data_IF_227667812859
#
_entry.id   IF_227667812859
#
_cell.length_a   1.000
_cell.length_b   1.000
_cell.length_c   1.000
_cell.angle_alpha   90.00
_cell.angle_beta   90.00
_cell.angle_gamma   90.00
#
_symmetry.space_group_name_H-M   'P 1'
#
loop_
_entity.id
_entity.type
_entity.pdbx_description
1 polymer ?
#
# COMPACT_ATOMS: atom_id res chain seq x y z
N UNK A 1 -5.73 -21.63 19.15
CA UNK A 1 -5.27 -20.62 19.10
C UNK A 1 -6.28 -19.62 19.17
N UNK A 2 -6.37 -18.31 19.61
CA UNK A 2 -7.00 -17.53 19.84
C UNK A 2 -6.57 -16.00 18.74
N UNK A 3 -7.52 -16.44 18.32
CA UNK A 3 -7.56 -15.18 17.04
C UNK A 3 -8.32 -14.45 16.47
N UNK A 4 -8.23 -12.60 16.63
CA UNK A 4 -8.57 -11.92 16.35
C UNK A 4 -8.80 -11.85 15.05
N UNK A 5 -10.00 -12.09 14.07
CA UNK A 5 -10.09 -11.90 12.75
C UNK A 5 -10.58 -9.98 12.25
N UNK A 6 -9.37 -9.33 11.66
CA UNK A 6 -10.26 -8.20 11.21
C UNK A 6 -11.10 -8.08 9.83
N UNK A 7 -11.91 -7.76 9.94
CA UNK A 7 -13.22 -7.94 9.32
C UNK A 7 -13.79 -6.62 8.87
N UNK A 8 -13.77 -5.90 7.55
CA UNK A 8 -13.82 -5.01 7.07
C UNK A 8 -15.05 -4.79 6.57
N UNK A 9 -15.89 -5.77 6.65
CA UNK A 9 -17.24 -5.90 5.66
C UNK A 9 -17.52 -6.49 4.17
N UNK A 10 -15.46 -7.12 3.87
CA UNK A 10 -15.68 -7.17 2.31
C UNK A 10 -16.06 -8.86 2.64
N UNK A 11 -16.01 -9.80 1.39
CA UNK A 11 -16.14 -11.00 0.91
C UNK A 11 -14.31 -11.54 1.78
N UNK A 12 -13.66 -11.26 1.41
CA UNK A 12 -12.08 -11.28 1.13
C UNK A 12 -11.95 -11.72 2.97
N UNK A 13 -11.91 -10.77 3.93
CA UNK A 13 -12.10 -10.73 5.25
C UNK A 13 -12.87 -11.87 6.11
N UNK A 14 -14.39 -11.91 5.48
CA UNK A 14 -15.20 -12.73 5.53
C UNK A 14 -15.21 -14.32 5.71
N UNK A 15 -14.61 -14.80 4.54
CA UNK A 15 -13.91 -15.98 4.07
C UNK A 15 -12.89 -16.35 5.04
N UNK A 16 -11.85 -15.03 4.94
CA UNK A 16 -10.62 -15.92 5.99
C UNK A 16 -11.18 -15.83 7.32
N UNK A 17 -11.97 -14.82 7.50
CA UNK A 17 -12.64 -15.40 9.04
C UNK A 17 -13.36 -16.90 9.54
N UNK A 18 -14.05 -17.42 8.65
CA UNK A 18 -14.85 -18.29 8.36
C UNK A 18 -13.78 -19.67 8.13
N UNK A 19 -12.51 -19.51 7.31
CA UNK A 19 -12.02 -20.37 7.25
C UNK A 19 -10.60 -20.44 8.50
N UNK A 20 -10.49 -19.92 9.48
CA UNK A 20 -10.23 -19.74 10.45
C UNK A 20 -10.98 -20.20 11.61
N UNK A 21 -12.48 -19.92 11.76
CA UNK A 21 -12.84 -21.13 12.86
C UNK A 21 -13.09 -22.53 12.41
N UNK A 22 -13.18 -22.46 10.86
CA UNK A 22 -13.13 -24.12 10.13
C UNK A 22 -11.99 -24.79 10.72
N UNK A 23 -11.13 -24.32 10.89
CA UNK A 23 -9.45 -24.74 10.93
C UNK A 23 -9.82 -25.20 12.55
N UNK A 24 -10.68 -24.40 13.60
CA UNK A 24 -10.75 -25.13 14.77
C UNK A 24 -10.25 -23.92 15.89
N UNK A 25 -10.02 -22.89 15.20
CA UNK A 25 -9.10 -21.48 15.89
C UNK A 25 -10.69 -20.94 16.76
N UNK A 26 -10.03 -20.48 18.16
CA UNK A 26 -11.21 -19.74 18.90
C UNK A 26 -10.96 -18.28 18.25
N UNK A 27 -12.15 -17.85 17.18
CA UNK A 27 -12.41 -16.90 16.92
C UNK A 27 -12.98 -15.74 16.98
N UNK A 28 -12.29 -14.94 17.28
CA UNK A 28 -13.04 -13.30 17.45
C UNK A 28 -12.89 -11.96 16.54
N UNK A 29 -14.22 -11.87 15.86
CA UNK A 29 -14.15 -10.60 15.05
C UNK A 29 -14.19 -9.39 15.32
N UNK A 30 -13.36 -8.87 14.59
CA UNK A 30 -13.31 -7.24 15.04
C UNK A 30 -13.61 -6.03 13.68
N UNK A 31 -13.64 -5.31 14.08
CA UNK A 31 -14.20 -4.52 12.95
C UNK A 31 -13.66 -3.01 13.23
N UNK A 32 -12.75 -2.41 12.28
CA UNK A 32 -12.15 -0.83 12.79
C UNK A 32 -12.77 0.29 11.81
N UNK A 33 -13.76 0.96 13.09
CA UNK A 33 -13.89 2.16 12.73
C UNK A 33 -12.74 3.24 12.84
N UNK A 34 -12.33 3.82 11.12
CA UNK A 34 -11.40 3.97 10.59
C UNK A 34 -11.38 5.88 10.15
N UNK A 35 -12.88 6.16 10.44
CA UNK A 35 -13.46 7.95 9.87
C UNK A 35 -14.37 8.06 10.69
N UNK A 36 -14.30 8.55 11.72
CA UNK A 36 -15.66 9.36 12.43
C UNK A 36 -16.46 10.15 11.72
N UNK A 37 -15.82 10.67 10.24
CA UNK A 37 -17.67 11.18 9.54
C UNK A 37 -18.15 10.01 8.53
N UNK A 38 -18.27 8.62 8.84
CA UNK A 38 -18.92 7.85 8.46
C UNK A 38 -20.65 8.22 8.45
N UNK A 39 -20.63 8.99 8.71
CA UNK A 39 -22.61 9.83 8.52
C UNK A 39 -22.99 10.11 6.85
N UNK A 40 -21.96 10.65 5.95
CA UNK A 40 -22.39 10.74 5.33
C UNK A 40 -22.85 9.21 3.95
N UNK A 41 -24.17 8.97 4.09
CA UNK A 41 -24.70 7.99 3.34
C UNK A 41 -23.83 8.09 1.80
N UNK A 42 -22.61 6.80 1.83
CA UNK A 42 -22.18 7.07 0.34
C UNK A 42 -23.06 5.79 -0.35
N UNK A 43 -23.22 6.38 -1.94
CA UNK A 43 -23.91 5.15 -2.62
C UNK A 43 -22.68 4.43 -3.49
N UNK A 44 -22.48 3.08 -2.71
CA UNK A 44 -21.62 2.28 -3.56
C UNK A 44 -20.10 1.84 -3.01
N UNK A 45 -19.89 0.50 -3.81
CA UNK A 45 -18.84 -0.16 -3.36
C UNK A 45 -17.11 0.83 -3.06
N UNK A 46 -17.00 1.59 -2.57
CA UNK A 46 -15.61 2.71 -2.35
C UNK A 46 -15.15 3.23 -0.91
N UNK A 47 -14.51 2.29 -0.38
CA UNK A 47 -13.96 2.00 1.12
C UNK A 47 -14.07 1.31 1.85
N UNK A 48 -14.04 0.82 3.07
CA UNK A 48 -13.76 -0.36 4.00
C UNK A 48 -14.21 -0.29 5.11
N UNK A 49 -14.87 0.99 5.55
CA UNK A 49 -15.00 1.44 7.13
C UNK A 49 -16.22 2.38 7.50
N UNK A 50 -17.29 2.06 6.42
CA UNK A 50 -18.48 2.54 6.79
C UNK A 50 -19.09 1.52 8.10
N UNK A 51 -20.43 2.70 8.26
CA UNK A 51 -21.24 1.87 9.39
C UNK A 51 -21.81 0.56 8.52
N UNK A 52 -22.43 0.76 6.93
CA UNK A 52 -22.97 -0.29 6.83
C UNK A 52 -21.52 -1.48 6.31
N UNK A 53 -20.43 -1.11 6.12
CA UNK A 53 -19.31 -2.18 6.51
C UNK A 53 -18.95 -2.88 7.60
N UNK A 54 -18.98 -2.06 8.79
CA UNK A 54 -19.80 -2.74 9.99
C UNK A 54 -20.68 -3.66 10.43
N UNK A 55 -22.07 -3.36 9.38
CA UNK A 55 -23.02 -4.51 9.84
C UNK A 55 -22.73 -5.51 9.05
N UNK A 56 -22.61 -5.37 7.48
CA UNK A 56 -21.86 -6.50 7.12
C UNK A 56 -20.94 -7.45 7.72
N UNK A 57 -20.22 -6.52 7.83
CA UNK A 57 -19.31 -7.54 9.18
C UNK A 57 -19.92 -8.48 9.87
N UNK A 58 -20.99 -7.34 11.10
CA UNK A 58 -21.27 -8.29 12.32
C UNK A 58 -22.50 -9.28 12.12
N UNK A 59 -22.85 -9.19 10.49
CA UNK A 59 -23.99 -10.08 9.69
C UNK A 59 -23.09 -11.37 9.82
N UNK A 60 -21.87 -11.64 9.22
CA UNK A 60 -20.97 -12.37 8.81
C UNK A 60 -20.29 -13.12 9.83
N UNK A 61 -19.97 -12.46 11.02
CA UNK A 61 -20.00 -12.80 12.16
C UNK A 61 -20.87 -13.83 12.77
N UNK A 62 -22.03 -13.24 12.99
CA UNK A 62 -23.13 -13.79 13.72
C UNK A 62 -23.56 -15.25 12.67
N UNK A 63 -23.45 -14.78 11.36
CA UNK A 63 -23.64 -16.58 10.70
C UNK A 63 -22.66 -17.32 11.29
N UNK A 64 -21.51 -17.15 11.40
CA UNK A 64 -20.49 -17.66 11.47
C UNK A 64 -20.25 -18.39 13.24
N UNK A 65 -21.04 -17.75 13.97
CA UNK A 65 -21.28 -17.68 15.52
C UNK A 65 -20.54 -17.34 16.00
N UNK A 66 -19.58 -16.21 15.88
CA UNK A 66 -17.90 -16.11 16.60
C UNK A 66 -18.50 -14.52 17.20
N UNK A 67 -17.89 -13.81 18.53
CA UNK A 67 -17.83 -12.68 19.15
C UNK A 67 -17.76 -11.49 18.19
N UNK A 68 -17.97 -10.23 18.24
CA UNK A 68 -18.34 -9.51 17.25
C UNK A 68 -18.21 -7.83 18.22
N UNK A 69 -16.41 -7.02 17.99
CA UNK A 69 -16.23 -5.85 18.74
C UNK A 69 -16.48 -4.69 17.14
N UNK A 70 -16.86 -3.93 17.75
CA UNK A 70 -15.92 -2.53 16.33
C UNK A 70 -15.41 -1.72 17.26
N UNK A 71 -13.60 -1.73 16.81
CA UNK A 71 -13.18 -0.70 17.89
C UNK A 71 -12.81 1.03 16.93
N UNK A 72 -12.92 1.91 17.32
CA UNK A 72 -12.70 2.82 16.91
C UNK A 72 -10.99 3.43 16.97
N UNK A 73 -10.47 3.53 15.86
CA UNK A 73 -8.88 4.09 15.28
C UNK A 73 -8.97 5.17 14.73
N UNK A 74 -10.41 5.68 15.00
CA UNK A 74 -10.24 6.99 13.79
C UNK A 74 -9.14 8.04 14.01
N UNK A 75 -8.92 8.14 15.22
CA UNK A 75 -7.73 9.15 15.49
C UNK A 75 -6.95 9.15 15.14
N UNK A 76 -6.71 8.03 15.21
CA UNK A 76 -4.73 7.42 15.36
C UNK A 76 -4.62 7.44 13.56
N UNK A 77 -5.47 6.67 13.05
CA UNK A 77 -5.51 7.03 11.23
C UNK A 77 -5.45 8.34 10.34
N UNK A 78 -6.06 9.39 11.40
CA UNK A 78 -6.12 10.21 11.08
C UNK A 78 -4.88 10.69 11.06
N UNK A 79 -4.08 10.83 12.20
CA UNK A 79 -2.98 11.46 12.48
C UNK A 79 -1.39 10.72 11.85
N UNK A 80 -1.76 9.30 11.91
CA UNK A 80 -0.93 8.41 11.45
C UNK A 80 -1.10 7.95 9.99
N UNK A 81 -1.85 7.85 9.30
CA UNK A 81 -2.00 7.72 7.84
C UNK A 81 -2.43 9.06 6.83
N UNK A 82 -3.58 9.81 7.32
CA UNK A 82 -4.06 10.71 6.32
C UNK A 82 -3.51 12.24 7.05
N UNK A 83 -2.77 12.35 7.73
CA UNK A 83 -2.05 13.49 8.47
C UNK A 83 -0.31 13.61 7.73
N UNK A 84 0.14 12.14 7.91
CA UNK A 84 1.46 11.83 7.02
C UNK A 84 1.04 11.51 5.56
N UNK A 85 0.05 11.64 4.90
CA UNK A 85 0.25 11.29 3.50
C UNK A 85 -0.10 13.20 3.35
N UNK A 86 -1.10 13.77 3.78
CA UNK A 86 -1.17 15.18 3.65
C UNK A 86 0.66 15.71 3.85
N UNK A 87 1.38 15.51 4.77
CA UNK A 87 2.82 16.01 4.98
C UNK A 87 3.39 15.37 3.92
N UNK A 88 3.40 14.56 3.56
CA UNK A 88 4.14 13.77 2.12
C UNK A 88 4.18 14.76 0.97
N UNK A 89 2.75 14.75 0.11
CA UNK A 89 2.56 15.81 -0.32
C UNK A 89 2.85 16.99 -0.66
N UNK A 90 2.93 17.56 0.86
CA UNK A 90 3.49 19.09 1.09
C UNK A 90 4.80 19.04 0.98
N UNK A 91 5.47 18.16 0.97
CA UNK A 91 7.16 17.59 0.95
C UNK A 91 7.50 17.33 -0.87
N UNK A 92 6.44 17.45 -1.52
CA UNK A 92 6.66 17.22 -2.65
C UNK A 92 6.90 15.40 -3.60
N UNK A 93 6.73 14.68 -2.27
CA UNK A 93 6.81 12.94 -2.10
C UNK A 93 5.54 12.94 -2.39
N UNK A 94 5.45 11.50 -3.06
CA UNK A 94 4.35 10.70 -3.38
C UNK A 94 4.10 9.07 -2.00
N UNK A 95 3.64 9.43 -1.71
CA UNK A 95 3.29 8.64 -0.29
C UNK A 95 2.16 7.39 -1.14
N UNK A 96 2.33 6.22 -0.05
CA UNK A 96 1.45 5.24 -0.23
C UNK A 96 0.62 4.77 0.87
N UNK A 97 -0.58 5.17 0.96
CA UNK A 97 -1.21 5.49 2.17
C UNK A 97 -1.77 3.92 2.69
N UNK A 98 -2.45 3.08 1.47
CA UNK A 98 -2.28 1.62 2.29
C UNK A 98 -1.11 1.23 2.86
N UNK A 99 -0.16 0.89 2.34
CA UNK A 99 1.41 0.72 3.31
C UNK A 99 1.08 1.29 4.85
N UNK A 100 1.75 2.55 4.66
CA UNK A 100 1.08 3.29 5.88
C UNK A 100 0.13 2.74 7.24
N UNK A 101 -1.17 2.42 6.35
CA UNK A 101 -2.23 1.68 7.00
C UNK A 101 -1.83 0.13 7.92
N UNK A 102 -1.49 -0.62 6.87
CA UNK A 102 -1.05 -1.65 7.27
C UNK A 102 0.16 -1.82 8.36
N UNK A 103 0.98 -0.77 8.47
CA UNK A 103 2.06 -0.58 9.23
C UNK A 103 1.37 -0.56 10.31
N UNK A 104 0.97 0.65 10.31
CA UNK A 104 0.49 2.13 11.33
C UNK A 104 -0.54 1.34 12.06
N UNK A 105 -1.58 0.93 11.41
CA UNK A 105 -2.93 0.76 11.79
C UNK A 105 -3.48 -0.91 12.29
N UNK A 106 -3.06 -1.44 11.43
CA UNK A 106 -3.69 -3.24 11.14
C UNK A 106 -2.46 -3.85 11.52
N UNK A 107 -1.19 -3.41 11.95
CA UNK A 107 -0.14 -4.47 12.36
C UNK A 107 0.39 -3.60 13.45
N UNK A 108 0.86 -2.29 13.36
CA UNK A 108 1.05 -1.92 14.87
C UNK A 108 -0.03 -2.22 15.94
N UNK A 109 -1.53 -1.09 15.71
CA UNK A 109 -2.32 -0.69 16.75
C UNK A 109 -2.90 -2.13 16.71
N UNK A 110 -3.84 -2.24 15.75
CA UNK A 110 -3.96 -3.57 15.97
C UNK A 110 -3.98 -4.83 16.28
N UNK A 111 -2.59 -5.20 16.27
CA UNK A 111 -1.89 -6.05 16.75
C UNK A 111 -1.39 -6.02 18.13
N UNK A 112 -0.73 -5.38 18.39
CA UNK A 112 -0.38 -4.77 19.98
C UNK A 112 -1.53 -4.82 20.50
N UNK A 113 -2.90 -4.44 20.20
CA UNK A 113 -4.11 -4.17 21.39
C UNK A 113 -4.56 -5.89 21.10
N UNK A 114 -4.22 -6.40 20.13
CA UNK A 114 -4.41 -8.31 20.28
C UNK A 114 -4.07 -8.64 20.81
N UNK A 115 -2.63 -8.64 21.03
CA UNK A 115 -1.44 -9.76 22.07
C UNK A 115 -1.72 -9.02 23.30
N UNK A 116 -2.10 -7.71 23.72
CA UNK A 116 -2.65 -7.38 25.02
C UNK A 116 -3.52 -8.09 25.71
N UNK A 117 -4.62 -8.19 25.23
CA UNK A 117 -5.86 -9.23 25.10
C UNK A 117 -6.01 -10.39 24.98
N UNK A 118 -4.21 -10.78 25.19
CA UNK A 118 -4.61 -12.64 24.96
C UNK A 118 -4.40 -12.90 23.56
N UNK A 119 -4.86 -12.51 22.77
CA UNK A 119 -5.06 -13.04 21.22
C UNK A 119 -3.07 -13.40 20.53
N UNK A 120 -3.76 -14.87 20.15
CA UNK A 120 -2.16 -15.19 19.55
C UNK A 120 -1.82 -15.05 18.22
N UNK A 121 -3.09 -14.68 17.63
CA UNK A 121 -2.66 -14.10 16.00
C UNK A 121 -4.31 -13.18 15.54
N UNK A 122 -3.63 -12.29 14.32
CA UNK A 122 -4.48 -11.41 13.89
C UNK A 122 -4.82 -11.94 12.17
N UNK A 123 -5.75 -12.70 12.30
CA UNK A 123 -6.24 -12.97 10.63
C UNK A 123 -6.65 -11.70 9.92
N UNK A 124 -6.69 -11.58 8.96
CA UNK A 124 -6.70 -10.57 7.82
C UNK A 124 -7.70 -11.60 6.29
N UNK A 125 -8.00 -10.83 5.40
CA UNK A 125 -8.51 -11.32 4.11
C UNK A 125 -6.99 -10.96 3.15
N UNK A 126 -6.16 -11.14 4.06
CA UNK A 126 -5.37 -10.24 2.94
C UNK A 126 -4.58 -11.94 1.75
N UNK A 127 -4.24 -11.31 0.62
CA UNK A 127 -3.68 -12.45 -0.47
C UNK A 127 -2.34 -12.56 -0.28
N UNK A 128 -1.69 -13.24 1.16
CA UNK A 128 -0.07 -13.46 1.11
C UNK A 128 -0.06 -14.79 1.76
N UNK A 129 0.99 -15.32 1.72
CA UNK A 129 1.35 -16.87 2.43
C UNK A 129 2.21 -16.29 3.75
N UNK A 130 2.00 -16.88 4.34
CA UNK A 130 3.01 -17.04 5.64
C UNK A 130 3.30 -18.28 5.96
N UNK A 131 4.35 -18.92 6.22
CA UNK A 131 5.26 -19.91 5.95
C UNK A 131 6.15 -20.54 7.37
N UNK A 132 6.18 -21.29 7.42
CA UNK A 132 7.37 -21.61 8.62
C UNK A 132 8.64 -21.90 8.12
N UNK A 133 9.88 -21.21 8.03
CA UNK A 133 11.42 -21.08 7.20
C UNK A 133 11.95 -22.41 8.07
N UNK A 134 12.86 -22.67 6.93
CA UNK A 134 14.04 -23.67 7.92
C UNK A 134 13.98 -24.05 9.18
N UNK A 135 14.46 -22.36 9.41
CA UNK A 135 15.44 -22.09 11.15
C UNK A 135 13.59 -21.63 12.13
N UNK A 136 12.75 -22.30 11.67
CA UNK A 136 11.73 -22.36 12.34
C UNK A 136 10.46 -21.06 12.29
N UNK A 137 11.64 -19.62 11.67
CA UNK A 137 11.11 -18.78 11.85
C UNK A 137 9.92 -18.36 11.37
N UNK A 138 8.83 -17.29 11.12
CA UNK A 138 7.80 -17.25 9.77
C UNK A 138 8.73 -15.83 9.10
N UNK A 139 7.98 -16.21 7.81
CA UNK A 139 8.65 -16.30 6.09
C UNK A 139 6.90 -15.62 5.83
N UNK A 140 7.28 -14.26 5.00
CA UNK A 140 6.05 -13.73 4.54
C UNK A 140 5.74 -14.50 2.79
N UNK A 141 5.57 -14.87 2.08
CA UNK A 141 5.53 -14.85 0.87
C UNK A 141 4.34 -14.56 -0.11
N UNK A 142 4.56 -14.72 -1.59
CA UNK A 142 3.54 -14.33 -2.56
C UNK A 142 2.22 -15.10 -2.59
N UNK A 143 1.27 -14.46 -2.50
CA UNK A 143 -0.04 -15.27 -3.06
C UNK A 143 0.29 -16.45 -4.10
N UNK A 144 -0.52 -17.21 -3.60
CA UNK A 144 -0.69 -18.31 -5.38
C UNK A 144 -1.45 -17.64 -6.34
N UNK A 145 -2.58 -16.92 -5.95
CA UNK A 145 -3.14 -15.91 -7.43
C UNK A 145 -2.19 -14.64 -7.71
N UNK A 146 -1.25 -14.14 -8.19
CA UNK A 146 -0.36 -13.06 -8.88
C UNK A 146 -1.37 -12.11 -9.30
N UNK A 147 -2.18 -12.34 -9.64
CA UNK A 147 -3.04 -10.86 -9.80
C UNK A 147 -4.23 -10.64 -8.88
N UNK A 148 -4.23 -11.32 -7.78
CA UNK A 148 -4.38 -10.79 -6.32
C UNK A 148 -3.47 -10.89 -5.05
N UNK A 149 -2.00 -11.14 -5.63
CA UNK A 149 -0.96 -10.83 -4.53
C UNK A 149 -0.56 -9.51 -4.06
N UNK A 150 -1.06 -9.41 -2.30
CA UNK A 150 -1.08 -8.68 -1.64
C UNK A 150 0.32 -8.67 -0.96
N UNK A 151 1.56 -9.82 -1.33
CA UNK A 151 2.77 -9.36 -0.42
C UNK A 151 3.34 -8.23 -0.06
N UNK A 152 3.05 -7.30 -1.60
CA UNK A 152 3.97 -6.02 -1.36
C UNK A 152 3.11 -5.01 -0.38
N UNK A 153 2.00 -4.68 -0.03
CA UNK A 153 1.27 -4.12 0.63
C UNK A 153 1.67 -4.67 2.31
N UNK A 154 2.15 -5.89 2.15
CA UNK A 154 2.91 -6.38 3.59
C UNK A 154 4.06 -6.41 3.86
N UNK A 155 4.58 -5.97 2.71
CA UNK A 155 5.99 -5.93 2.96
C UNK A 155 6.93 -4.85 3.66
N UNK A 156 6.09 -4.17 4.98
CA UNK A 156 6.23 -3.30 6.22
C UNK A 156 6.04 -4.00 6.93
N UNK A 157 6.01 -5.29 7.08
CA UNK A 157 5.45 -6.21 8.36
C UNK A 157 6.90 -6.27 9.02
N UNK A 158 7.02 -5.87 10.40
CA UNK A 158 8.42 -6.69 11.16
C UNK A 158 8.00 -7.93 11.25
N UNK A 159 9.17 -9.03 11.67
CA UNK A 159 9.48 -10.57 11.73
C UNK A 159 8.61 -10.09 12.86
N UNK A 160 8.34 -9.50 14.14
CA UNK A 160 7.76 -9.96 15.25
C UNK A 160 6.18 -10.14 15.07
N UNK A 161 6.09 -9.18 13.94
CA UNK A 161 4.10 -8.46 13.39
C UNK A 161 3.86 -9.51 12.53
N UNK A 162 4.73 -10.11 11.62
CA UNK A 162 4.83 -11.76 11.13
C UNK A 162 4.79 -13.19 12.01
N UNK A 163 5.02 -12.69 12.82
CA UNK A 163 5.04 -14.07 13.75
C UNK A 163 3.47 -14.14 14.33
N UNK A 164 2.86 -13.18 14.16
CA UNK A 164 1.45 -13.23 15.10
C UNK A 164 0.16 -12.93 14.10
N UNK A 165 0.94 -12.58 12.37
CA UNK A 165 -0.59 -12.52 11.54
C UNK A 165 -0.84 -13.94 10.69
N UNK A 166 -2.00 -13.70 10.72
CA UNK A 166 -2.95 -15.07 9.57
C UNK A 166 -3.49 -14.90 8.52
N UNK A 167 -2.84 -15.35 7.01
CA UNK A 167 -3.87 -15.34 5.86
C UNK A 167 -4.62 -16.29 5.48
N UNK A 168 -5.39 -16.44 5.78
CA UNK A 168 -6.09 -17.58 5.19
C UNK A 168 -6.81 -17.61 3.88
N UNK A 169 -6.16 -16.80 2.87
CA UNK A 169 -6.65 -16.79 1.59
C UNK A 169 -5.41 -16.58 0.60
N UNK A 170 -4.07 -16.97 1.13
CA UNK A 170 -2.79 -17.14 0.04
C UNK A 170 -2.43 -17.83 -0.63
N UNK A 171 -3.13 -18.95 -0.47
CA UNK A 171 -2.93 -20.22 -1.30
C UNK A 171 -4.02 -20.46 -2.38
N UNK A 172 -5.20 -19.83 -2.24
CA UNK A 172 -6.57 -19.96 -2.91
C UNK A 172 -6.34 -19.18 -4.44
N UNK A 173 -6.77 -20.65 -5.43
CA UNK A 173 -6.04 -20.38 -6.67
C UNK A 173 -7.20 -19.02 -7.31
N UNK A 174 -7.69 -18.84 -7.00
CA UNK A 174 -8.39 -17.41 -7.49
C UNK A 174 -9.29 -16.76 -6.53
N UNK A 175 -9.63 -15.64 -6.94
CA UNK A 175 -10.82 -15.09 -6.09
C UNK A 175 -12.36 -15.50 -6.11
N UNK A 176 -12.59 -15.63 -7.63
CA UNK A 176 -13.15 -16.87 -7.67
C UNK A 176 -14.38 -18.01 -6.57
N UNK A 177 -13.21 -18.42 -6.82
CA UNK A 177 -13.47 -19.88 -5.76
C UNK A 177 -13.98 -18.97 -4.30
N UNK A 178 -12.91 -17.70 -3.65
CA UNK A 178 -13.20 -16.80 -2.34
C UNK A 178 -14.94 -16.54 -2.72
N UNK A 179 -15.05 -15.87 -3.56
CA UNK A 179 -16.81 -16.13 -3.93
C UNK A 179 -17.61 -16.87 -3.58
N UNK A 180 -16.95 -17.91 -4.52
CA UNK A 180 -18.19 -19.40 -4.12
C UNK A 180 -18.43 -19.99 -2.89
N UNK A 181 -17.38 -19.71 -2.27
CA UNK A 181 -17.05 -19.81 -0.80
C UNK A 181 -18.03 -18.98 0.08
N UNK A 182 -18.17 -17.76 0.02
CA UNK A 182 -19.10 -16.78 0.46
C UNK A 182 -20.49 -17.13 0.73
N UNK A 183 -20.56 -17.81 -1.43
CA UNK A 183 -22.27 -17.80 -1.43
C UNK A 183 -22.77 -18.96 -1.22
N UNK A 184 -21.95 -20.22 -1.11
CA UNK A 184 -22.54 -21.26 -0.64
C UNK A 184 -22.53 -21.29 1.60
N UNK A 185 -22.10 -20.28 2.18
CA UNK A 185 -21.73 -20.09 3.46
C UNK A 185 -23.23 -19.12 3.73
N UNK A 186 -23.65 -18.61 2.58
CA UNK A 186 -25.17 -17.70 2.66
C UNK A 186 -24.29 -15.98 2.96
N UNK A 187 -23.39 -15.60 2.73
CA UNK A 187 -22.93 -14.31 2.95
C UNK A 187 -23.32 -13.38 1.92
N UNK A 188 -24.07 -12.64 2.18
CA UNK A 188 -24.35 -11.46 1.39
C UNK A 188 -23.04 -10.55 1.21
N UNK A 189 -22.32 -10.76 1.46
CA UNK A 189 -21.26 -9.67 1.11
C UNK A 189 -20.68 -10.70 -0.30
N UNK A 190 -20.98 -11.96 -1.06
CA UNK A 190 -20.68 -12.93 -1.71
C UNK A 190 -20.52 -11.85 -3.47
N UNK A 191 -21.26 -11.02 -3.71
CA UNK A 191 -21.69 -10.52 -4.69
C UNK A 191 -20.74 -8.88 -4.50
N UNK A 192 -20.40 -8.57 -3.41
CA UNK A 192 -20.14 -7.28 -3.21
C UNK A 192 -19.02 -6.59 -4.06
N UNK A 193 -19.02 -5.82 -4.64
CA UNK A 193 -17.12 -5.12 -5.28
C UNK A 193 -16.11 -4.86 -4.69
N UNK A 194 -14.88 -5.42 -4.68
CA UNK A 194 -13.54 -5.17 -3.89
C UNK A 194 -13.59 -3.62 -4.03
N UNK A 195 -13.17 -2.97 -2.74
CA UNK A 195 -12.48 -1.31 -2.83
C UNK A 195 -11.58 -1.48 -3.14
N UNK A 196 -11.84 -0.64 -4.33
CA UNK A 196 -10.14 -0.03 -5.14
C UNK A 196 -10.37 1.26 -4.76
N UNK A 197 -9.38 2.07 -4.83
CA UNK A 197 -9.01 3.51 -4.48
C UNK A 197 -8.56 3.72 -3.05
N UNK A 198 -7.71 5.04 -2.56
CA UNK A 198 -7.55 5.47 -1.44
C UNK A 198 -9.16 5.67 -0.60
N UNK A 199 -9.04 4.67 0.64
CA UNK A 199 -10.16 4.57 1.58
C UNK A 199 -10.83 6.35 1.70
N UNK A 200 -9.92 6.78 2.27
CA UNK A 200 -10.46 7.84 2.73
C UNK A 200 -10.68 9.49 1.76
N UNK A 201 -10.73 9.20 0.13
CA UNK A 201 -11.27 9.86 -0.69
C UNK A 201 -11.50 8.98 -1.39
N UNK A 202 -13.83 9.75 -1.36
CA UNK A 202 -14.67 8.61 -2.06
C UNK A 202 -14.55 9.23 -3.17
N UNK A 203 -14.63 9.60 -3.67
CA UNK A 203 -15.10 9.85 -5.14
C UNK A 203 -13.66 9.67 -6.49
N UNK A 204 -12.16 9.45 -5.53
CA UNK A 204 -10.97 8.77 -6.24
C UNK A 204 -10.72 10.51 -6.50
N UNK A 205 -10.88 11.55 -6.76
CA UNK A 205 -10.05 12.73 -6.60
C UNK A 205 -9.10 13.19 -5.81
N UNK A 206 -8.11 12.48 -5.89
CA UNK A 206 -6.87 12.62 -4.92
C UNK A 206 -6.35 13.92 -5.13
N UNK A 207 -6.46 14.68 -6.01
CA UNK A 207 -6.21 16.30 -6.65
C UNK A 207 -6.91 17.20 -5.96
N UNK A 208 -8.28 17.16 -6.15
CA UNK A 208 -9.06 17.95 -5.38
C UNK A 208 -9.37 17.44 -3.93
N UNK A 209 -8.53 16.18 -3.53
CA UNK A 209 -9.13 16.27 -1.94
C UNK A 209 -7.62 17.14 -1.37
N UNK A 210 -6.67 17.06 -2.38
CA UNK A 210 -5.42 17.80 -2.24
C UNK A 210 -5.27 19.64 -1.74
N UNK A 211 -6.32 19.22 -2.96
CA UNK A 211 -5.96 20.91 -3.09
C UNK A 211 -7.19 21.38 -1.83
N UNK A 212 -8.33 20.67 -1.20
CA UNK A 212 -8.81 21.13 -0.59
C UNK A 212 -8.32 21.54 0.58
N UNK A 213 -6.99 20.97 0.92
CA UNK A 213 -6.29 20.69 2.23
C UNK A 213 -5.05 21.70 2.49
N UNK A 214 -4.04 21.74 1.54
CA UNK A 214 -3.15 22.04 1.10
C UNK A 214 -3.43 23.39 0.01
N UNK A 215 -4.36 23.83 -0.06
CA UNK A 215 -4.50 25.20 -0.99
C UNK A 215 -4.40 24.11 -2.98
N UNK A 216 -4.66 25.24 -3.62
CA UNK A 216 -4.26 25.57 -4.68
C UNK A 216 -3.54 26.57 -5.29
N UNK A 217 -2.25 27.06 -5.26
CA UNK A 217 -1.53 27.41 -6.03
C UNK A 217 -1.10 27.84 -7.23
N UNK A 218 -1.54 28.66 -8.64
CA UNK A 218 -1.17 28.54 -9.98
C UNK A 218 0.67 28.91 -10.23
N UNK A 219 1.15 27.71 -10.92
CA UNK A 219 2.95 27.83 -10.57
C UNK A 219 2.98 27.71 -12.49
N UNK A 220 4.22 27.66 -12.76
CA UNK A 220 4.68 26.69 -13.95
C UNK A 220 5.09 26.08 -14.37
N UNK A 221 4.83 24.58 -15.10
CA UNK A 221 4.92 24.13 -15.72
C UNK A 221 6.38 24.47 -16.75
N UNK A 222 7.90 23.81 -16.23
CA UNK A 222 9.23 24.07 -16.94
C UNK A 222 9.77 22.52 -17.42
N UNK A 223 10.16 23.02 -18.36
CA UNK A 223 11.15 21.78 -18.85
C UNK A 223 12.77 21.39 -18.28
N UNK A 224 13.28 20.34 -18.60
CA UNK A 224 14.42 20.12 -18.12
C UNK A 224 15.58 21.41 -17.92
N UNK A 225 15.24 22.22 -19.09
CA UNK A 225 16.57 23.41 -19.35
C UNK A 225 15.80 24.18 -18.41
N UNK A 226 14.46 24.55 -18.15
CA UNK A 226 14.18 25.85 -17.27
C UNK A 226 13.04 26.79 -17.53
N UNK A 227 12.75 26.00 -19.10
CA UNK A 227 12.26 26.92 -19.78
C UNK A 227 10.80 26.37 -19.53
N UNK A 228 9.93 27.55 -19.90
CA UNK A 228 8.28 27.57 -19.28
C UNK A 228 7.89 26.69 -20.09
N UNK A 229 7.20 25.96 -20.58
CA UNK A 229 6.30 25.05 -21.38
C UNK A 229 4.69 24.81 -21.03
N UNK A 230 4.31 25.56 -20.24
CA UNK A 230 2.68 25.81 -19.34
C UNK A 230 2.59 25.98 -18.37
N UNK A 231 1.48 25.94 -17.68
CA UNK A 231 1.33 26.15 -16.15
C UNK A 231 0.24 25.64 -15.61
N UNK A 232 0.58 25.42 -14.51
CA UNK A 232 -0.85 24.21 -13.72
C UNK A 232 -1.46 24.85 -12.61
N UNK A 233 -2.80 24.84 -11.78
CA UNK A 233 -3.09 25.25 -11.06
C UNK A 233 -2.79 24.89 -9.73
N UNK A 234 -1.73 24.04 -9.31
CA UNK A 234 -1.70 23.54 -8.11
C UNK A 234 -0.05 22.51 -8.10
N UNK A 235 1.14 22.72 -8.06
CA UNK A 235 2.25 21.65 -8.34
C UNK A 235 1.75 19.89 -7.50
N UNK A 236 1.28 20.48 -6.12
CA UNK A 236 1.03 19.07 -5.55
C UNK A 236 0.08 17.88 -6.11
N UNK A 237 -0.98 18.92 -6.78
CA UNK A 237 -2.01 17.72 -8.03
C UNK A 237 -0.82 16.84 -8.75
N UNK A 238 0.40 16.87 -8.68
CA UNK A 238 0.52 16.39 -9.85
C UNK A 238 1.76 14.89 -9.43
N UNK A 239 1.98 13.92 -9.76
CA UNK A 239 2.87 12.66 -9.94
C UNK A 239 4.12 12.59 -10.93
N UNK A 240 5.11 12.15 -9.80
CA UNK A 240 6.73 11.54 -10.67
C UNK A 240 5.66 10.64 -11.95
N UNK A 241 5.97 11.41 -12.70
CA UNK A 241 5.36 10.25 -14.39
C UNK A 241 4.07 10.17 -14.76
N UNK A 242 3.34 10.98 -14.26
CA UNK A 242 2.33 11.68 -15.06
C UNK A 242 2.43 12.23 -16.48
N UNK A 243 1.51 11.73 -17.36
CA UNK A 243 1.29 12.06 -18.87
C UNK A 243 0.48 13.20 -18.79
N UNK A 244 -0.61 13.28 -18.20
CA UNK A 244 -1.96 13.53 -18.65
C UNK A 244 -2.31 14.38 -17.75
N UNK A 245 -3.27 15.16 -18.07
CA UNK A 245 -3.41 16.27 -17.54
C UNK A 245 -2.27 18.00 -17.25
N UNK A 246 -1.58 17.92 -17.65
CA UNK A 246 -0.07 18.48 -17.81
C UNK A 246 -0.69 19.95 -18.47
N UNK A 247 -1.51 20.21 -19.87
CA UNK A 247 -2.60 21.53 -19.85
C UNK A 247 -1.44 22.09 -20.63
N UNK A 248 -0.47 21.51 -21.42
CA UNK A 248 1.37 22.00 -22.03
C UNK A 248 0.88 22.95 -22.70
N UNK A 249 0.54 24.12 -23.21
CA UNK A 249 0.71 25.07 -23.96
C UNK A 249 1.77 25.06 -25.37
N UNK A 250 2.65 24.92 -24.98
CA UNK A 250 4.15 24.20 -25.58
C UNK A 250 4.61 23.25 -26.39
N UNK A 251 4.48 22.37 -27.20
CA UNK A 251 4.88 20.94 -27.31
C UNK A 251 6.19 20.79 -27.18
N UNK A 252 6.73 19.44 -27.43
CA UNK A 252 8.27 19.11 -27.27
C UNK A 252 8.71 19.73 -28.51
N UNK A 253 9.92 19.41 -29.14
CA UNK A 253 10.53 19.95 -30.47
C UNK A 253 10.48 18.83 -31.00
N UNK A 254 10.28 17.98 -30.58
CA UNK A 254 10.50 16.23 -31.31
C UNK A 254 8.80 15.77 -31.65
N UNK A 255 7.88 16.65 -31.20
CA UNK A 255 6.59 16.12 -30.66
C UNK A 255 6.52 14.42 -29.78
N UNK A 256 6.99 14.13 -29.09
CA UNK A 256 6.84 13.37 -28.00
C UNK A 256 6.17 14.20 -26.56
N UNK A 257 5.17 12.81 -26.15
CA UNK A 257 4.76 13.23 -24.88
C UNK A 257 5.55 13.70 -23.63
N UNK A 258 5.49 14.67 -23.32
CA UNK A 258 6.34 14.93 -21.74
C UNK A 258 5.40 14.03 -20.63
N UNK A 259 6.30 13.97 -18.98
CA UNK A 259 5.36 13.49 -18.46
C UNK A 259 6.63 14.39 -17.44
N UNK A 260 6.06 14.03 -16.15
CA UNK A 260 6.05 14.85 -14.49
C UNK A 260 7.36 14.22 -14.44
N UNK A 261 8.63 14.89 -14.41
CA UNK A 261 9.81 14.29 -13.93
C UNK A 261 10.27 14.50 -12.16
N UNK A 262 10.19 16.05 -11.62
CA UNK A 262 10.20 16.81 -10.41
C UNK A 262 8.40 17.11 -10.28
N UNK A 263 8.18 17.13 -8.91
CA UNK A 263 7.57 18.17 -8.46
C UNK A 263 8.26 18.86 -7.14
N UNK A 264 8.33 20.58 -7.60
CA UNK A 264 9.30 21.33 -6.54
C UNK A 264 8.13 22.22 -5.70
N UNK A 265 7.79 21.94 -4.64
CA UNK A 265 6.79 22.54 -3.86
C UNK A 265 7.26 23.89 -3.37
N UNK A 266 8.74 24.04 -2.79
CA UNK A 266 8.82 25.31 -2.70
C UNK A 266 9.40 25.89 -3.57
N UNK A 267 9.27 26.04 -4.91
CA UNK A 267 9.40 26.73 -5.89
C UNK A 267 7.89 26.77 -6.72
N UNK A 268 6.89 25.93 -5.86
CA UNK A 268 5.40 25.60 -7.06
C UNK A 268 5.72 25.51 -8.07
N UNK A 269 6.37 24.95 -8.61
CA UNK A 269 6.87 24.52 -10.04
C UNK A 269 6.68 22.84 -10.18
N UNK A 270 6.35 22.70 -11.36
CA UNK A 270 6.26 21.31 -12.19
C UNK A 270 7.44 21.12 -13.17
N UNK A 271 8.26 20.17 -13.67
CA UNK A 271 9.48 20.11 -13.88
C UNK A 271 8.79 18.71 -14.72
N UNK A 272 9.03 18.93 -16.49
CA UNK A 272 8.25 18.39 -16.89
C UNK A 272 9.48 17.77 -18.33
N UNK A 273 9.68 16.24 -18.69
CA UNK A 273 10.60 15.71 -19.87
C UNK A 273 9.87 14.48 -20.63
N UNK A 274 11.34 13.77 -21.28
CA UNK A 274 11.02 12.95 -22.08
C UNK A 274 10.92 11.52 -21.20
N UNK A 275 9.99 10.60 -21.72
CA UNK A 275 9.97 9.52 -20.92
C UNK A 275 11.28 9.03 -20.37
N UNK A 276 12.29 8.50 -20.83
CA UNK A 276 13.56 8.45 -20.59
C UNK A 276 14.43 9.01 -19.53
N UNK A 277 14.13 10.14 -19.02
CA UNK A 277 14.51 11.05 -18.19
C UNK A 277 14.38 10.49 -16.55
N UNK A 278 12.99 9.56 -16.79
CA UNK A 278 12.31 8.74 -15.74
C UNK A 278 13.08 8.01 -14.96
N UNK A 279 14.12 7.12 -15.97
CA UNK A 279 14.37 6.20 -15.68
C UNK A 279 15.38 6.07 -14.43
N UNK A 280 15.48 5.53 -13.86
CA UNK A 280 16.15 5.37 -12.33
C UNK A 280 17.20 3.84 -12.53
N UNK A 281 18.37 4.62 -11.99
CA UNK A 281 19.01 3.50 -12.42
C UNK A 281 19.88 3.04 -10.73
N UNK A 282 19.14 3.58 -10.28
CA UNK A 282 19.43 3.41 -8.06
C UNK A 282 18.56 4.41 -7.19
N UNK A 283 18.33 3.50 -6.18
CA UNK A 283 16.87 4.17 -5.29
C UNK A 283 17.88 3.94 -3.66
N UNK A 284 17.49 4.54 -2.90
CA UNK A 284 18.04 4.63 -1.54
C UNK A 284 16.83 4.85 -0.42
N UNK A 285 16.93 4.26 0.74
CA UNK A 285 16.11 4.83 1.38
C UNK A 285 16.32 4.27 3.02
N UNK A 286 16.68 5.11 4.19
CA UNK A 286 16.66 4.85 5.93
C UNK A 286 15.85 4.39 6.28
N UNK A 287 14.95 3.93 5.90
CA UNK A 287 13.58 3.58 6.85
C UNK A 287 12.95 2.30 6.29
N UNK A 288 13.58 1.48 6.93
CA UNK A 288 13.81 -0.10 6.59
C UNK A 288 12.74 -0.92 7.40
N UNK A 289 11.75 -1.87 7.07
CA UNK A 289 11.34 -2.86 7.58
C UNK A 289 11.90 -4.39 7.32
N UNK A 290 11.94 -5.13 7.46
CA UNK A 290 12.17 -6.45 7.43
C UNK A 290 11.20 -7.92 8.26
N UNK A 291 10.52 -8.76 6.84
CA UNK A 291 9.62 -9.25 6.75
C UNK A 291 10.22 -11.17 7.16
N UNK A 292 10.83 -10.67 8.60
CA UNK A 292 12.04 -11.88 8.84
C UNK A 292 12.61 -11.49 9.24
N UNK A 293 13.93 -12.53 9.28
CA UNK A 293 15.69 -11.45 9.81
C UNK A 293 16.02 -10.54 8.40
N UNK A 294 16.37 -9.48 8.73
CA UNK A 294 17.42 -8.74 8.17
C UNK A 294 18.46 -10.04 7.39
N UNK A 295 18.52 -9.53 6.20
CA UNK A 295 19.72 -10.07 5.40
C UNK A 295 21.06 -10.24 6.13
N UNK A 296 22.60 -10.83 6.71
CA UNK A 296 22.98 -10.87 7.08
C UNK A 296 24.47 -10.34 6.34
N UNK A 297 24.52 -10.61 4.97
CA UNK A 297 25.58 -10.08 3.80
C UNK A 297 24.95 -8.36 3.80
N UNK A 298 26.44 -7.83 3.89
CA UNK A 298 26.01 -6.22 3.61
C UNK A 298 25.95 -6.06 2.41
N UNK A 299 25.41 -6.74 0.99
CA UNK A 299 25.31 -6.79 -0.13
C UNK A 299 24.74 -8.16 -0.45
N UNK A 300 23.66 -8.46 -0.85
CA UNK A 300 22.91 -9.04 -1.58
C UNK A 300 21.83 -8.81 -2.72
N UNK A 301 21.80 -10.45 -3.83
CA UNK A 301 20.45 -10.34 -4.82
C UNK A 301 19.20 -10.34 -4.22
N UNK A 302 18.41 -9.82 -5.09
CA UNK A 302 16.98 -9.75 -4.59
C UNK A 302 16.02 -9.17 -6.07
N UNK A 303 14.89 -8.97 -5.92
CA UNK A 303 14.21 -8.12 -6.73
C UNK A 303 13.47 -7.57 -6.15
N UNK A 304 13.59 -6.82 -6.81
CA UNK A 304 12.75 -4.98 -6.06
C UNK A 304 11.43 -4.51 -6.82
N UNK A 305 10.37 -4.89 -6.48
CA UNK A 305 9.08 -4.12 -6.50
C UNK A 305 8.84 -2.28 -5.82
N UNK A 306 8.37 -1.85 -6.71
CA UNK A 306 7.89 0.06 -6.34
C UNK A 306 6.87 -0.19 -6.27
N UNK A 307 5.83 -1.11 -6.98
CA UNK A 307 4.62 -1.14 -7.07
C UNK A 307 3.81 -2.13 -7.12
N UNK A 308 2.74 -1.86 -6.16
CA UNK A 308 1.71 -3.01 -5.67
C UNK A 308 1.76 -4.00 -7.57
N UNK A 309 1.09 -3.53 -8.64
CA UNK A 309 1.09 -4.39 -9.61
C UNK A 309 2.16 -3.78 -11.07
N UNK A 310 3.19 -3.46 -10.74
CA UNK A 310 4.38 -3.83 -10.99
C UNK A 310 5.15 -5.12 -10.98
N UNK A 311 5.86 -5.57 -12.36
CA UNK A 311 6.31 -6.45 -12.35
C UNK A 311 7.67 -6.28 -11.37
N UNK A 312 8.43 -7.28 -11.05
CA UNK A 312 9.79 -6.86 -9.79
C UNK A 312 10.77 -7.09 -11.00
N UNK A 313 11.53 -6.21 -10.50
CA UNK A 313 12.76 -6.27 -11.04
C UNK A 313 14.08 -6.95 -10.82
N UNK A 314 15.03 -7.86 -11.05
CA UNK A 314 16.51 -8.25 -10.56
C UNK A 314 17.38 -6.91 -10.23
N UNK A 315 17.75 -6.82 -8.98
CA UNK A 315 18.46 -6.14 -8.46
C UNK A 315 19.73 -6.29 -7.21
N UNK A 316 20.31 -5.54 -7.51
CA UNK A 316 21.41 -5.54 -5.88
C UNK A 316 21.06 -4.62 -5.48
N UNK A 317 21.38 -4.99 -3.90
CA UNK A 317 21.03 -4.52 -2.61
C UNK A 317 22.04 -4.36 -1.23
N UNK A 318 22.51 -2.99 -1.26
CA UNK A 318 23.60 -3.25 -0.19
C UNK A 318 23.81 -1.98 0.85
N UNK A 319 24.21 -2.18 2.14
CA UNK A 319 24.00 -1.38 3.16
C UNK A 319 25.03 -0.25 2.76
N UNK A 320 24.38 0.99 2.64
CA UNK A 320 25.89 2.37 2.91
C UNK A 320 25.28 2.98 3.97
N UNK A 321 26.27 2.59 4.93
CA UNK A 321 25.86 3.62 6.24
C UNK A 321 24.50 3.26 6.91
N UNK A 322 23.97 4.04 7.06
CA UNK A 322 22.56 3.83 7.58
C UNK A 322 21.31 3.81 6.46
N UNK A 323 21.52 3.85 5.37
CA UNK A 323 20.40 3.32 4.30
C UNK A 323 20.74 1.98 3.55
N UNK A 324 19.57 1.96 3.26
CA UNK A 324 20.11 0.65 1.75
C UNK A 324 19.80 1.04 0.57
N UNK A 325 20.75 0.92 -0.16
CA UNK A 325 21.27 1.11 -1.76
C UNK A 325 20.67 -0.26 -2.50
N UNK A 326 19.72 0.49 -3.61
CA UNK A 326 19.19 -0.29 -4.42
C UNK A 326 19.39 -0.30 -5.87
N UNK A 327 20.02 -1.08 -6.46
CA UNK A 327 20.57 -0.97 -7.77
C UNK A 327 20.12 -1.57 -8.70
N UNK A 328 18.50 -1.35 -9.27
CA UNK A 328 18.25 -2.83 -10.10
C UNK A 328 18.91 -2.84 -11.70
N UNK A 329 18.69 -3.99 -12.43
CA UNK A 329 19.50 -4.54 -13.26
C UNK A 329 19.18 -3.98 -14.52
N UNK A 330 18.20 -3.25 -14.47
CA UNK A 330 17.15 -2.43 -15.91
C UNK A 330 17.04 -1.06 -14.90
N UNK A 331 16.74 -0.01 -15.30
CA UNK A 331 16.21 1.00 -15.02
C UNK A 331 14.53 0.82 -14.79
N UNK A 332 14.73 1.22 -13.53
CA UNK A 332 12.93 1.43 -13.10
C UNK A 332 12.21 2.70 -13.65
N UNK A 333 11.02 3.18 -14.36
CA UNK A 333 10.22 3.90 -14.87
C UNK A 333 9.43 5.07 -13.53
N UNK A 334 9.53 5.84 -12.96
CA UNK A 334 8.92 7.18 -12.96
C UNK A 334 8.62 6.53 -11.19
N UNK A 335 9.94 6.21 -10.55
CA UNK A 335 9.54 6.08 -9.20
C UNK A 335 9.76 7.40 -8.71
N UNK A 336 9.02 8.11 -7.47
CA UNK A 336 9.06 8.70 -6.70
C UNK A 336 9.69 8.87 -5.64
N UNK A 337 10.03 9.37 -4.69
CA UNK A 337 10.89 9.53 -3.66
C UNK A 337 9.18 9.73 -2.73
N UNK A 338 8.58 8.67 -1.08
CA UNK A 338 7.68 8.70 -0.85
C UNK A 338 7.17 7.04 -0.84
N UNK A 339 7.66 6.88 -1.78
CA UNK A 339 6.94 5.35 -2.50
C UNK A 339 7.79 4.24 -1.37
N UNK A 340 7.33 2.95 -1.25
CA UNK A 340 7.77 2.23 -0.85
C UNK A 340 8.79 1.29 -2.33
N UNK A 341 9.70 0.71 -1.71
CA UNK A 341 10.55 -0.37 -2.34
C UNK A 341 10.07 -1.93 -1.99
N UNK A 342 10.07 -2.74 -2.35
CA UNK A 342 9.62 -3.95 -1.36
C UNK A 342 10.38 -4.97 -2.01
N UNK A 343 11.78 -6.06 -1.44
CA UNK A 343 12.58 -6.43 -1.82
C UNK A 343 12.15 -8.01 -1.67
N UNK A 344 12.21 -9.19 -2.44
CA UNK A 344 11.94 -10.31 -2.80
C UNK A 344 13.13 -11.17 -3.04
N UNK A 345 13.23 -12.89 -2.47
CA UNK A 345 13.91 -13.84 -3.16
C UNK A 345 12.57 -14.89 -3.49
N UNK A 346 12.57 -14.58 -4.87
CA UNK A 346 11.62 -15.71 -5.42
C UNK A 346 10.51 -15.29 -4.88
N UNK A 347 9.52 -15.99 -4.56
CA UNK A 347 8.09 -15.99 -3.52
C UNK A 347 8.50 -15.06 -2.14
N UNK A 348 9.61 -15.15 -1.68
CA UNK A 348 9.68 -14.38 -0.18
C UNK A 348 10.19 -12.98 0.28
N UNK A 349 9.26 -12.32 0.44
CA UNK A 349 9.62 -10.79 1.04
C UNK A 349 10.22 -10.96 2.10
N UNK A 350 11.47 -10.15 1.51
CA UNK A 350 12.41 -9.81 2.63
C UNK A 350 12.72 -8.62 3.44
N UNK A 351 11.66 -7.64 2.64
CA UNK A 351 11.55 -6.58 3.75
C UNK A 351 11.37 -5.40 2.58
N UNK A 352 11.37 -4.04 3.16
CA UNK A 352 10.75 -2.82 2.26
C UNK A 352 11.89 -1.96 2.38
N UNK A 353 12.19 -0.61 2.27
CA UNK A 353 12.53 0.73 2.02
C UNK A 353 11.25 1.99 1.40
N UNK A 354 11.31 3.09 2.49
CA UNK A 354 10.99 4.10 1.93
C UNK A 354 11.64 4.62 1.14
N UNK A 355 11.47 4.63 -0.17
CA UNK A 355 12.72 5.28 -1.00
C UNK A 355 12.91 7.30 -0.64
N UNK A 356 13.63 7.30 -0.37
CA UNK A 356 14.04 8.79 0.08
C UNK A 356 14.63 9.73 -0.80
N UNK A 357 15.63 8.68 -1.76
CA UNK A 357 15.97 9.56 -3.02
C UNK A 357 16.74 8.45 -4.06
N UNK A 358 16.32 8.69 -5.42
CA UNK A 358 16.83 8.82 -6.70
C UNK A 358 18.06 8.93 -7.04
N UNK A 359 18.58 7.82 -8.43
CA UNK A 359 19.33 8.09 -9.05
C UNK A 359 18.58 7.95 -10.89
N UNK A 360 19.17 8.93 -11.59
CA UNK A 360 18.77 8.85 -12.96
C UNK A 360 19.73 7.91 -13.58
N UNK A 361 19.14 6.89 -14.06
CA UNK A 361 20.20 6.36 -15.15
C UNK A 361 20.82 6.71 -16.30
N UNK A 362 20.08 7.81 -16.83
CA UNK A 362 20.38 9.00 -17.74
C UNK A 362 21.31 9.65 -17.29
N UNK A 363 22.43 10.32 -17.62
CA UNK A 363 23.10 11.77 -16.91
C UNK A 363 22.37 12.95 -17.36
N UNK A 364 22.10 13.75 -16.49
CA UNK A 364 21.91 15.01 -16.71
C UNK A 364 22.84 15.55 -17.68
N UNK A 365 22.08 15.82 -18.96
CA UNK A 365 23.39 16.23 -20.56
C UNK A 365 23.47 18.10 -19.82
#
# INVERSE_FOLDING_TARGET
>A
MKVLAAMSGGVDSAVAAARAVEAGHDVTGVHLALNRNAGTLRTGARGCCTIEDAMDARRVADRIGIPFYVWDFSARFAEEVVDDFVAEYAAGRTPNPCLRCNERIKFAALLDRAVALGFDAVCTGHYAVVRTGPDGRRELHRASDEAKDQSYVLGVLTAEQLAHAMFPLGETPSKAVVRSEAAERGFRVASKPDSHDICFIPDGDTRGWLAGRLGSEAGPVVDETGAEVGRHDGALAYTVGQRRGLSLTRPAPDGRPRFVLEVKPASNTVVVGPKEALAVGALAGARMSWAGPRPGADMFRCDVQVRAHAEPVPATAAFEGAELVVRPDEPILGLAPGQSAVLYDGTRVLGQITVDRTVAAVPAT
#
